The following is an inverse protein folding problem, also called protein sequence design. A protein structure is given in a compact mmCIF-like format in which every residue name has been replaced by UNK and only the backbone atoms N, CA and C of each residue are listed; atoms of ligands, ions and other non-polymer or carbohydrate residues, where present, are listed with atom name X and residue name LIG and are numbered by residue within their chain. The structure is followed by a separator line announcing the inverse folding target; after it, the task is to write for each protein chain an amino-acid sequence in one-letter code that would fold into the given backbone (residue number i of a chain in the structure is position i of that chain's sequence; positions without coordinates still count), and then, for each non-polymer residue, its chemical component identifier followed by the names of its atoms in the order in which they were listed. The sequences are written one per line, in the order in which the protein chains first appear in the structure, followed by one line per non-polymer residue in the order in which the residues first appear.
data_IF_631250884890
#
_entry.id   IF_631250884890
#
_cell.length_a   1.000
_cell.length_b   1.000
_cell.length_c   1.000
_cell.angle_alpha   90.00
_cell.angle_beta   90.00
_cell.angle_gamma   90.00
#
_symmetry.space_group_name_H-M   'P 1'
#
loop_
_entity.id
_entity.type
_entity.pdbx_description
1 polymer ?
#
# COMPACT_ATOMS: atom_id res chain seq x y z
N UNK A 1 -20.65 4.43 -15.74
CA UNK A 1 -18.93 4.65 -15.43
C UNK A 1 -18.70 4.97 -13.59
N UNK A 2 -18.21 4.34 -13.19
CA UNK A 2 -17.61 4.00 -12.20
C UNK A 2 -16.11 3.53 -12.30
N UNK A 3 -15.02 4.11 -11.11
CA UNK A 3 -13.69 3.67 -11.26
C UNK A 3 -13.77 3.77 -10.36
N UNK A 4 -12.49 3.15 -9.34
CA UNK A 4 -12.04 2.48 -8.52
C UNK A 4 -10.30 2.91 -8.08
N UNK A 5 -10.10 3.92 -7.49
CA UNK A 5 -8.40 4.36 -8.17
C UNK A 5 -7.71 4.37 -6.64
N UNK A 6 -7.96 4.20 -5.78
CA UNK A 6 -7.55 3.38 -3.99
C UNK A 6 -7.37 2.27 -3.76
N UNK A 7 -7.09 0.92 -4.26
CA UNK A 7 -7.28 -0.38 -3.84
C UNK A 7 -5.99 -1.13 -3.26
N UNK A 8 -6.07 -1.63 -2.16
CA UNK A 8 -4.85 -2.19 -1.15
C UNK A 8 -5.34 -3.78 -1.69
N UNK A 9 -4.13 -4.47 -2.14
CA UNK A 9 -4.25 -5.80 -2.19
C UNK A 9 -3.03 -6.67 -1.24
N UNK A 10 -2.43 -7.62 -0.85
CA UNK A 10 -2.05 -8.47 -0.11
C UNK A 10 -0.71 -7.88 -0.10
N UNK A 11 -0.60 -7.47 -1.31
CA UNK A 11 0.81 -6.85 -1.26
C UNK A 11 1.50 -5.69 -0.51
N UNK A 12 0.15 -4.88 0.17
CA UNK A 12 0.51 -4.14 1.54
C UNK A 12 -0.44 -4.64 2.28
N UNK A 13 -1.46 -3.99 2.69
CA UNK A 13 -2.49 -4.42 3.72
C UNK A 13 -3.69 -4.80 3.40
N UNK A 14 -3.87 -4.88 2.32
CA UNK A 14 -5.13 -5.50 1.68
C UNK A 14 -5.23 -6.83 2.18
N UNK A 15 -6.93 -7.60 1.75
CA UNK A 15 -6.88 -8.75 2.05
C UNK A 15 -7.18 -9.91 1.38
N UNK A 16 -7.52 -9.26 -0.17
CA UNK A 16 -7.56 -10.19 -1.54
C UNK A 16 -5.75 -9.93 -2.21
N UNK A 17 -6.30 -10.86 -2.41
CA UNK A 17 -4.90 -11.05 -3.73
C UNK A 17 -5.37 -10.23 -4.95
N UNK A 18 -4.56 -9.89 -5.85
CA UNK A 18 -4.53 -8.85 -7.29
C UNK A 18 -5.61 -9.46 -8.33
N UNK A 19 -5.04 -10.62 -8.64
CA UNK A 19 -6.00 -11.44 -9.45
C UNK A 19 -7.91 -10.96 -8.66
N UNK A 20 -8.27 -11.95 -7.17
CA UNK A 20 -9.65 -11.01 -6.82
C UNK A 20 -10.02 -10.28 -6.78
N UNK A 21 -8.94 -9.34 -6.80
CA UNK A 21 -9.48 -7.45 -6.90
C UNK A 21 -10.22 -7.57 -8.51
N UNK A 22 -8.92 -7.89 -9.56
CA UNK A 22 -9.83 -7.51 -10.35
C UNK A 22 -10.92 -8.20 -10.86
N UNK A 23 -11.12 -9.81 -10.52
CA UNK A 23 -12.17 -9.90 -11.06
C UNK A 23 -13.35 -9.45 -10.32
N UNK A 24 -13.24 -8.95 -9.24
CA UNK A 24 -14.37 -8.06 -8.47
C UNK A 24 -14.93 -6.98 -8.93
N UNK A 25 -13.66 -6.56 -9.80
CA UNK A 25 -14.16 -4.91 -10.31
C UNK A 25 -14.76 -5.27 -11.83
N UNK A 26 -14.47 -6.30 -12.45
CA UNK A 26 -15.09 -6.87 -13.51
C UNK A 26 -16.79 -7.23 -12.94
N UNK A 27 -16.69 -8.25 -12.18
CA UNK A 27 -18.16 -8.27 -11.44
C UNK A 27 -19.11 -7.01 -11.51
N UNK A 28 -18.41 -5.95 -10.54
CA UNK A 28 -19.27 -4.84 -10.36
C UNK A 28 -19.25 -3.58 -11.58
N UNK A 29 -18.79 -4.14 -12.88
CA UNK A 29 -18.56 -3.51 -13.79
C UNK A 29 -18.37 -2.01 -13.81
N UNK A 30 -16.99 -2.10 -13.17
CA UNK A 30 -15.94 -0.41 -12.74
C UNK A 30 -15.16 -0.64 -14.12
N UNK A 31 -15.35 0.54 -14.88
CA UNK A 31 -15.11 0.66 -16.29
C UNK A 31 -12.96 0.95 -16.02
N UNK A 32 -12.52 1.67 -14.55
CA UNK A 32 -11.01 1.56 -14.38
C UNK A 32 -10.74 0.91 -12.99
N UNK A 33 -9.95 0.66 -12.77
CA UNK A 33 -9.06 0.08 -11.00
C UNK A 33 -7.51 0.94 -11.28
N UNK A 34 -7.31 1.11 -10.09
CA UNK A 34 -5.52 0.79 -9.55
C UNK A 34 -5.77 0.51 -8.25
N UNK A 35 -4.58 -0.61 -8.35
CA UNK A 35 -4.10 -0.71 -6.87
C UNK A 35 -2.96 -0.09 -6.59
N UNK A 36 -3.14 0.46 -5.20
CA UNK A 36 -2.51 1.76 -4.96
C UNK A 36 -1.69 1.10 -3.66
N UNK A 37 -0.81 -0.27 -3.47
CA UNK A 37 -0.35 -0.57 -2.54
C UNK A 37 0.62 0.41 -1.69
N UNK A 38 0.27 0.37 -0.21
CA UNK A 38 1.66 1.10 0.40
C UNK A 38 2.78 0.61 -0.48
N UNK A 39 3.70 1.47 -0.60
CA UNK A 39 5.05 2.20 -1.11
C UNK A 39 5.56 0.36 -2.66
N UNK A 40 4.45 0.14 -2.81
CA UNK A 40 5.00 -1.39 -3.55
C UNK A 40 4.13 -1.24 -4.96
N UNK A 41 4.87 -1.28 -6.28
CA UNK A 41 4.17 -1.15 -7.67
C UNK A 41 3.22 -2.29 -7.66
N UNK A 42 2.31 -2.43 -7.46
CA UNK A 42 1.37 -4.15 -7.49
C UNK A 42 1.47 -3.57 -9.29
N UNK A 43 1.71 -4.69 -10.19
CA UNK A 43 1.02 -4.33 -11.96
C UNK A 43 0.64 -6.13 -11.68
N UNK A 44 -1.03 -5.48 -11.81
CA UNK A 44 -1.96 -6.31 -12.38
C UNK A 44 -1.51 -7.28 -13.95
N UNK A 45 -2.20 -8.07 -14.41
CA UNK A 45 -2.05 -9.23 -15.13
C UNK A 45 -3.18 -7.79 -16.24
N UNK A 46 -3.51 -8.05 -17.66
CA UNK A 46 -4.05 -6.94 -18.83
C UNK A 46 -5.46 -7.72 -18.79
N UNK A 47 -6.17 -7.34 -18.43
CA UNK A 47 -8.20 -8.53 -18.61
C UNK A 47 -8.67 -7.50 -19.39
N UNK A 48 -9.30 -8.08 -20.51
CA UNK A 48 -10.36 -7.51 -21.18
C UNK A 48 -11.82 -6.69 -20.45
N UNK A 49 -12.03 -5.82 -20.62
CA UNK A 49 -13.23 -4.95 -20.01
C UNK A 49 -12.88 -4.39 -18.85
N UNK A 50 -11.84 -4.23 -18.29
CA UNK A 50 -11.29 -2.88 -17.59
C UNK A 50 -10.15 -2.25 -18.06
N UNK A 51 -10.40 -1.00 -17.51
CA UNK A 51 -9.18 -0.54 -17.56
C UNK A 51 -7.97 -0.34 -16.44
N UNK A 52 -6.70 -0.62 -16.50
CA UNK A 52 -5.69 -0.76 -15.15
C UNK A 52 -4.66 -0.03 -15.39
N UNK A 53 -4.78 1.07 -14.17
CA UNK A 53 -3.87 2.34 -13.79
C UNK A 53 -2.55 2.02 -13.03
N UNK A 54 -1.71 1.75 -13.29
CA UNK A 54 -0.54 1.70 -12.24
C UNK A 54 -0.34 2.77 -11.45
N UNK A 55 -0.40 2.37 -10.20
CA UNK A 55 -0.76 3.85 -9.18
C UNK A 55 0.16 3.22 -8.11
N UNK A 56 0.36 3.74 -6.80
CA UNK A 56 1.15 3.57 -5.81
C UNK A 56 0.92 4.35 -4.70
N UNK A 57 0.34 4.05 -3.12
CA UNK A 57 0.25 4.78 -2.02
C UNK A 57 1.75 5.08 -1.26
N UNK A 58 2.20 6.65 -0.85
CA UNK A 58 3.10 6.53 -0.46
C UNK A 58 3.29 7.65 0.51
N UNK A 59 3.41 6.94 1.76
CA UNK A 59 3.77 7.76 3.09
C UNK A 59 5.30 9.21 3.09
N UNK A 60 4.15 9.73 3.17
CA UNK A 60 5.14 11.34 3.20
C UNK A 60 5.00 11.76 4.79
N UNK A 61 6.67 12.73 4.58
CA UNK A 61 6.10 13.96 5.71
C UNK A 61 6.07 15.07 5.18
N UNK A 62 5.56 15.79 6.29
CA UNK A 62 5.34 17.69 5.69
C UNK A 62 5.49 18.16 7.18
N UNK A 63 6.59 18.95 7.26
CA UNK A 63 7.13 20.04 8.26
C UNK A 63 5.68 20.52 8.58
N UNK A 64 4.87 21.17 8.23
CA UNK A 64 3.86 21.78 8.35
C UNK A 64 2.88 21.20 9.12
N UNK A 65 2.72 20.21 8.74
CA UNK A 65 1.42 19.47 9.00
C UNK A 65 1.53 18.97 10.55
N UNK A 66 2.85 18.24 10.72
CA UNK A 66 3.69 17.36 11.71
C UNK A 66 3.58 18.57 13.09
N UNK A 67 3.77 19.77 12.31
CA UNK A 67 4.17 20.82 13.35
C UNK A 67 2.65 20.98 14.28
N UNK A 68 1.97 21.33 13.04
CA UNK A 68 0.25 21.27 13.54
C UNK A 68 -0.47 20.18 14.00
N UNK A 69 0.04 18.76 13.95
CA UNK A 69 -0.45 17.95 14.40
C UNK A 69 0.58 16.72 14.31
N UNK A 70 1.17 16.23 15.57
CA UNK A 70 2.23 15.10 15.74
C UNK A 70 1.37 13.84 15.06
N UNK A 71 0.37 13.81 15.10
CA UNK A 71 -0.40 12.09 14.97
C UNK A 71 -0.75 12.42 13.59
N UNK A 72 -0.85 13.49 12.88
CA UNK A 72 -1.43 13.67 11.49
C UNK A 72 -0.06 12.55 10.58
N UNK A 73 -0.82 11.62 10.03
CA UNK A 73 0.45 10.97 8.26
C UNK A 73 -0.67 11.55 7.30
N UNK A 74 0.54 12.02 6.04
CA UNK A 74 0.29 12.29 5.06
C UNK A 74 0.21 10.79 3.88
N UNK A 75 -0.51 10.46 3.13
CA UNK A 75 -0.59 9.45 2.03
C UNK A 75 -0.71 10.39 0.70
N UNK A 76 0.16 9.66 0.06
CA UNK A 76 0.11 10.48 -1.89
C UNK A 76 0.29 9.54 -2.71
N UNK A 77 -1.13 9.41 -3.31
CA UNK A 77 -1.48 8.50 -4.23
C UNK A 77 -0.22 9.49 -5.68
N UNK A 78 -0.20 8.38 -6.06
CA UNK A 78 0.80 8.98 -7.55
C UNK A 78 0.12 7.55 -8.56
N UNK A 79 -0.58 8.39 -9.95
CA UNK A 79 -0.87 6.91 -11.24
C UNK A 79 0.39 7.50 -11.86
N UNK A 80 0.31 6.62 -12.78
CA UNK A 80 0.53 6.40 -14.28
C UNK A 80 1.64 6.37 -14.08
N UNK A 81 2.28 5.74 -13.34
CA UNK A 81 3.74 5.06 -12.74
C UNK A 81 4.21 4.06 -14.05
N UNK A 82 5.29 3.97 -14.55
CA UNK A 82 6.27 3.05 -15.23
C UNK A 82 7.10 2.08 -14.36
N UNK A 83 6.81 0.99 -14.68
CA UNK A 83 6.92 -0.09 -14.19
C UNK A 83 8.72 -0.04 -13.43
N UNK A 84 9.88 0.69 -14.30
CA UNK A 84 10.98 0.76 -14.17
C UNK A 84 10.88 2.57 -14.08
N UNK A 85 11.09 2.77 -12.80
CA UNK A 85 11.42 4.12 -12.69
C UNK A 85 12.01 4.72 -11.34
N UNK A 86 12.88 5.41 -11.27
CA UNK A 86 13.86 5.85 -9.90
C UNK A 86 13.41 5.88 -8.81
N UNK A 87 11.80 6.14 -8.67
CA UNK A 87 11.04 5.56 -7.60
C UNK A 87 10.90 3.79 -6.38
N UNK A 88 10.97 3.54 -7.69
CA UNK A 88 11.27 2.03 -6.92
C UNK A 88 12.39 1.74 -6.19
N UNK A 89 13.64 2.49 -6.62
CA UNK A 89 14.64 1.97 -5.51
C UNK A 89 13.87 3.02 -4.26
N UNK A 90 13.57 4.25 -4.23
CA UNK A 90 13.43 4.68 -2.76
C UNK A 90 12.14 4.03 -1.84
N UNK A 91 11.60 3.57 -2.92
CA UNK A 91 9.69 2.84 -2.14
C UNK A 91 10.29 1.38 -1.38
N UNK A 92 11.51 1.02 -1.90
CA UNK A 92 12.33 -0.33 -1.35
C UNK A 92 12.83 0.26 0.23
N UNK A 93 13.32 1.59 -0.04
CA UNK A 93 13.75 1.81 1.31
C UNK A 93 12.64 2.48 2.21
N UNK A 94 11.74 3.01 2.01
CA UNK A 94 10.51 2.93 2.85
C UNK A 94 9.93 1.66 3.70
N UNK A 95 9.93 1.01 2.89
CA UNK A 95 9.27 -0.65 2.81
C UNK A 95 10.25 -1.22 4.03
N UNK A 96 11.73 -1.30 4.07
CA UNK A 96 12.64 -1.32 5.47
C UNK A 96 12.58 -0.52 6.77
N UNK A 97 12.92 0.54 6.09
CA UNK A 97 12.19 1.67 7.19
C UNK A 97 10.75 1.02 7.94
N UNK A 98 9.85 0.62 7.71
CA UNK A 98 8.54 0.24 8.06
C UNK A 98 8.54 -0.75 9.17
N UNK A 99 9.29 -2.26 8.06
CA UNK A 99 9.41 -3.34 9.35
C UNK A 99 10.56 -2.88 10.50
N UNK A 100 11.79 -2.25 10.37
CA UNK A 100 12.16 -2.02 11.90
C UNK A 100 11.40 -1.50 12.51
N UNK A 101 10.72 -0.18 12.07
CA UNK A 101 9.70 0.19 13.16
C UNK A 101 9.05 -0.22 13.65
N UNK A 102 8.15 -1.58 12.82
CA UNK A 102 7.08 -2.69 13.45
C UNK A 102 8.13 -3.37 14.38
N UNK A 103 9.18 -3.79 14.31
CA UNK A 103 9.79 -4.84 15.40
C UNK A 103 10.08 -3.61 16.15
N UNK A 104 10.25 -2.04 16.24
CA UNK A 104 10.03 -1.90 17.46
C UNK A 104 8.84 -1.19 18.24
N UNK A 105 7.61 -1.49 17.55
CA UNK A 105 6.42 -0.85 17.88
C UNK A 105 6.33 -2.73 18.90
N UNK A 106 6.22 -3.67 18.23
CA UNK A 106 6.33 -5.06 18.79
C UNK A 106 7.01 -4.82 20.05
N UNK A 107 8.25 -4.78 19.95
CA UNK A 107 8.98 -4.26 21.22
C UNK A 107 8.50 -3.61 22.69
N UNK A 108 8.00 -2.70 22.22
CA UNK A 108 7.01 -1.74 23.25
C UNK A 108 5.85 -2.39 23.77
N UNK A 109 5.03 -2.77 22.85
CA UNK A 109 3.41 -3.69 23.29
C UNK A 109 4.08 -4.72 23.62
N UNK A 110 4.94 -5.76 23.62
CA UNK A 110 5.77 -6.95 24.80
C UNK A 110 6.16 -5.97 26.22
N UNK A 111 6.65 -4.73 26.05
CA UNK A 111 6.87 -3.82 27.12
C UNK A 111 5.80 -3.59 28.58
N UNK A 112 4.37 -3.46 27.65
CA UNK A 112 3.24 -3.16 28.55
C UNK A 112 2.37 -4.66 28.35
N UNK A 113 3.06 -5.56 28.36
CA UNK A 113 2.65 -6.76 28.76
C UNK A 113 1.27 -7.23 27.62
N UNK A 114 1.65 -6.64 26.42
CA UNK A 114 0.68 -6.64 25.09
C UNK A 114 1.76 -8.52 24.59
N UNK A 115 1.28 -9.41 23.99
CA UNK A 115 2.38 -10.50 23.99
C UNK A 115 2.21 -10.58 21.70
N UNK A 116 3.14 -10.20 21.23
CA UNK A 116 3.01 -10.16 19.82
C UNK A 116 4.34 -10.78 19.76
N UNK A 117 4.98 -12.02 18.98
CA UNK A 117 5.68 -12.65 18.22
C UNK A 117 6.26 -11.76 17.29
N UNK A 118 7.29 -11.41 16.59
CA UNK A 118 7.98 -11.22 15.15
C UNK A 118 7.51 -11.73 13.89
N UNK A 119 7.33 -13.03 14.15
CA UNK A 119 6.65 -14.10 12.91
C UNK A 119 5.19 -13.87 13.01
N UNK A 120 4.35 -13.04 13.75
CA UNK A 120 3.02 -12.85 13.38
C UNK A 120 3.26 -11.58 12.50
N UNK A 121 4.43 -10.87 12.11
CA UNK A 121 4.07 -9.96 10.97
C UNK A 121 4.10 -10.60 9.26
N UNK A 122 4.97 -11.75 9.71
CA UNK A 122 4.97 -12.62 8.25
C UNK A 122 4.23 -13.42 7.83
N UNK A 123 2.80 -13.47 8.67
CA UNK A 123 1.75 -14.02 8.43
C UNK A 123 0.61 -13.60 7.44
N UNK A 124 0.63 -12.69 7.49
CA UNK A 124 -0.63 -11.35 6.25
C UNK A 124 0.21 -11.03 5.12
#
# INVERSE_FOLDING_TARGET
MAIDLHIHSINSDGTDTVDEIVEKALEMQLEAISITDHEYLTIPKKRDGIEIINGIEVSANWNTVEDSNVFAGIHLLVYFLEEQSPITKHLKNIRNLKIERNKEIIKKLNKENIKIEESELDKF
#
